data_IF_527295141870
#
_entry.id   IF_527295141870
#
_cell.length_a   1.000
_cell.length_b   1.000
_cell.length_c   1.000
_cell.angle_alpha   90.00
_cell.angle_beta   90.00
_cell.angle_gamma   90.00
#
_symmetry.space_group_name_H-M   'P 1'
#
loop_
_entity.id
_entity.type
_entity.pdbx_description
1 polymer ?
#
# COMPACT_ATOMS: atom_id res chain seq x y z
N UNK A 1 77.45 -3.06 8.97
CA UNK A 1 77.23 -3.19 10.41
C UNK A 1 76.49 -2.04 10.42
N UNK A 2 75.24 -1.98 11.82
CA UNK A 2 74.16 -1.18 12.26
C UNK A 2 73.58 0.04 11.55
N UNK A 3 72.64 -0.34 11.47
CA UNK A 3 71.54 0.93 12.08
C UNK A 3 71.39 0.61 13.39
N UNK A 4 70.90 2.12 13.56
CA UNK A 4 69.84 2.02 14.59
C UNK A 4 68.83 2.99 13.99
N UNK A 5 67.45 3.16 13.90
CA UNK A 5 66.43 3.06 15.03
C UNK A 5 65.98 4.71 15.47
N UNK A 6 64.63 5.30 15.02
CA UNK A 6 63.81 5.78 16.33
C UNK A 6 64.05 7.49 16.62
N UNK A 7 63.66 8.04 16.36
CA UNK A 7 63.48 9.45 17.14
C UNK A 7 62.54 10.14 16.69
N UNK A 8 61.51 10.25 17.90
CA UNK A 8 60.49 11.48 18.45
C UNK A 8 59.66 12.06 17.45
N UNK A 9 58.58 11.57 17.33
CA UNK A 9 57.40 12.20 17.95
C UNK A 9 57.15 13.56 18.35
N UNK A 10 56.25 14.32 18.07
CA UNK A 10 55.47 15.41 18.72
C UNK A 10 56.18 17.16 18.46
N UNK A 11 55.64 17.63 17.45
CA UNK A 11 54.37 19.19 17.64
C UNK A 11 53.72 19.70 17.06
N UNK A 12 52.01 19.88 16.95
CA UNK A 12 51.53 20.80 16.99
C UNK A 12 51.13 21.95 15.66
N UNK A 13 50.11 21.28 15.05
CA UNK A 13 48.79 22.15 14.77
C UNK A 13 48.94 23.71 14.34
N UNK A 14 48.87 24.23 13.38
CA UNK A 14 48.33 25.39 13.10
C UNK A 14 47.24 25.67 11.70
N UNK A 15 46.29 25.81 12.26
CA UNK A 15 44.93 26.84 11.42
C UNK A 15 44.60 26.71 9.66
N UNK A 16 43.90 26.23 8.94
CA UNK A 16 42.19 26.25 8.53
C UNK A 16 43.05 27.16 7.48
N UNK A 17 41.38 27.12 6.74
CA UNK A 17 40.40 27.16 5.49
C UNK A 17 41.19 27.27 4.63
N UNK A 18 40.54 27.03 3.30
CA UNK A 18 39.99 26.99 2.14
C UNK A 18 38.72 26.37 1.89
N UNK A 19 37.81 26.44 2.18
CA UNK A 19 36.42 26.41 1.77
C UNK A 19 36.11 26.78 0.47
N UNK A 20 36.26 26.17 -1.07
CA UNK A 20 35.32 26.28 -2.01
C UNK A 20 35.50 25.55 -3.29
N UNK A 21 34.88 24.81 -3.64
CA UNK A 21 34.02 23.82 -4.66
C UNK A 21 35.07 23.12 -5.59
N UNK A 22 34.73 22.08 -5.89
CA UNK A 22 33.45 21.70 -6.95
C UNK A 22 32.93 20.14 -7.00
N UNK A 23 31.97 19.52 -5.92
CA UNK A 23 31.41 18.90 -6.32
C UNK A 23 30.15 18.89 -7.48
N UNK A 24 30.02 19.08 -8.09
CA UNK A 24 28.73 18.23 -8.61
C UNK A 24 28.26 17.10 -8.99
N UNK A 25 26.91 16.82 -8.12
CA UNK A 25 26.67 15.39 -8.25
C UNK A 25 25.84 15.62 -9.59
N UNK A 26 25.97 14.70 -10.60
CA UNK A 26 24.99 14.23 -12.05
C UNK A 26 24.04 14.29 -11.16
N UNK A 27 22.72 15.34 -11.30
CA UNK A 27 21.61 14.83 -11.94
C UNK A 27 20.91 14.10 -12.86
N UNK A 28 21.39 12.94 -12.86
CA UNK A 28 20.54 12.16 -13.61
C UNK A 28 19.59 11.68 -13.38
N UNK A 29 18.10 12.85 -13.71
CA UNK A 29 16.77 12.52 -13.56
C UNK A 29 16.38 10.89 -13.67
N UNK A 30 16.17 10.30 -13.62
CA UNK A 30 15.47 9.30 -12.95
C UNK A 30 14.23 10.25 -11.85
N UNK A 31 12.94 10.17 -12.85
CA UNK A 31 11.94 10.66 -12.19
C UNK A 31 11.01 9.29 -11.64
N UNK A 32 11.98 9.59 -10.27
CA UNK A 32 11.00 8.30 -9.47
C UNK A 32 9.44 9.06 -9.74
N UNK A 33 8.77 8.25 -10.69
CA UNK A 33 7.26 8.49 -10.89
C UNK A 33 6.65 8.25 -9.71
N UNK A 34 7.15 8.78 -8.63
CA UNK A 34 5.75 8.79 -7.06
C UNK A 34 5.31 8.41 -7.44
N UNK A 35 4.46 7.22 -7.32
CA UNK A 35 2.94 7.06 -7.61
C UNK A 35 2.13 7.73 -6.72
N UNK A 36 1.57 8.96 -7.80
CA UNK A 36 0.59 9.66 -6.66
C UNK A 36 -0.35 8.77 -6.45
N UNK A 37 -0.08 7.55 -5.11
CA UNK A 37 -1.36 7.09 -4.23
C UNK A 37 -2.27 8.05 -3.22
N UNK A 38 -2.97 8.62 -4.31
CA UNK A 38 -3.74 9.83 -3.65
C UNK A 38 -5.41 10.10 -4.13
N UNK A 39 -5.97 9.15 -3.71
CA UNK A 39 -6.91 9.44 -3.53
C UNK A 39 -7.86 7.58 -2.51
N UNK A 40 -7.15 7.48 -1.71
CA UNK A 40 -7.61 7.09 -0.74
C UNK A 40 -9.42 6.43 -0.62
N UNK A 41 -9.56 6.04 -1.72
CA UNK A 41 -11.27 5.87 -1.42
C UNK A 41 -11.63 4.67 -0.48
N UNK A 42 -12.24 5.87 0.69
CA UNK A 42 -12.48 5.39 1.85
C UNK A 42 -13.98 4.55 1.69
N UNK A 43 -13.82 3.16 2.00
CA UNK A 43 -14.73 1.95 1.65
C UNK A 43 -15.22 0.97 3.10
N UNK A 44 -16.45 1.41 3.46
CA UNK A 44 -17.36 0.91 4.35
C UNK A 44 -17.96 -0.37 4.46
N UNK A 45 -17.93 -1.30 4.74
CA UNK A 45 -18.34 -2.12 4.63
C UNK A 45 -19.19 -2.77 6.00
N UNK A 46 -20.48 -3.45 5.89
CA UNK A 46 -21.44 -3.75 6.94
C UNK A 46 -22.37 -4.88 6.34
N UNK A 47 -22.91 -5.97 7.36
CA UNK A 47 -23.80 -6.34 6.94
C UNK A 47 -24.68 -6.69 7.76
N UNK A 48 -25.88 -7.20 7.31
CA UNK A 48 -27.06 -7.96 8.12
C UNK A 48 -27.03 -9.12 7.65
N UNK A 49 -28.06 -9.70 8.18
CA UNK A 49 -28.84 -10.83 7.86
C UNK A 49 -29.11 -11.31 6.30
N UNK A 50 -29.43 -10.25 5.68
CA UNK A 50 -30.00 -10.19 4.26
C UNK A 50 -28.91 -9.64 3.38
N UNK A 51 -28.10 -8.39 4.02
CA UNK A 51 -27.36 -7.79 2.82
C UNK A 51 -26.01 -7.92 3.63
N UNK A 52 -25.07 -7.28 2.21
CA UNK A 52 -24.04 -6.69 2.45
C UNK A 52 -23.93 -5.13 1.88
N UNK A 53 -23.96 -4.41 2.80
CA UNK A 53 -23.85 -2.89 2.18
C UNK A 53 -22.26 -1.82 1.84
N UNK A 54 -22.03 -1.79 1.32
CA UNK A 54 -21.11 -1.18 0.54
C UNK A 54 -21.12 0.63 0.64
N UNK A 55 -20.67 1.05 1.17
CA UNK A 55 -20.67 2.78 0.97
C UNK A 55 -18.82 2.98 -0.01
N UNK A 56 -19.30 3.60 -0.73
CA UNK A 56 -18.01 4.00 -1.42
C UNK A 56 -18.41 5.84 -2.22
N UNK A 57 -17.38 6.55 -1.58
CA UNK A 57 -17.05 7.66 -2.57
C UNK A 57 -16.73 7.51 -3.61
N UNK A 58 -17.78 7.44 -4.91
CA UNK A 58 -17.15 7.57 -6.42
C UNK A 58 -16.58 6.57 -6.85
N UNK A 59 -16.65 5.01 -6.60
CA UNK A 59 -16.13 4.46 -7.74
C UNK A 59 -16.72 3.90 -8.89
N UNK A 60 -16.42 3.72 -9.52
CA UNK A 60 -16.65 3.38 -11.02
C UNK A 60 -16.67 1.76 -11.21
N UNK A 61 -17.68 0.87 -11.85
CA UNK A 61 -17.58 -0.16 -12.07
C UNK A 61 -16.51 -1.00 -11.47
N UNK A 62 -16.87 -1.40 -9.93
CA UNK A 62 -15.75 -2.09 -9.04
C UNK A 62 -16.12 -3.50 -9.12
N UNK A 63 -15.82 -3.90 -8.69
CA UNK A 63 -16.30 -5.46 -8.80
C UNK A 63 -16.36 -6.04 -6.91
N UNK A 64 -17.20 -6.25 -6.62
CA UNK A 64 -17.13 -7.15 -4.96
C UNK A 64 -17.06 -8.62 -5.40
N UNK A 65 -16.35 -9.49 -4.78
CA UNK A 65 -16.56 -10.95 -4.91
C UNK A 65 -16.20 -11.36 -3.24
N UNK A 66 -17.30 -12.12 -3.73
CA UNK A 66 -17.19 -12.86 -1.72
C UNK A 66 -16.70 -14.44 -2.25
N UNK A 67 -15.98 -14.58 -1.12
CA UNK A 67 -15.21 -15.80 -1.05
C UNK A 67 -15.69 -16.75 0.17
N UNK A 68 -15.97 -18.22 -0.13
CA UNK A 68 -16.13 -18.79 1.46
C UNK A 68 -14.38 -19.14 1.77
N UNK A 69 -14.42 -19.64 2.88
CA UNK A 69 -13.15 -20.13 3.87
C UNK A 69 -12.30 -20.85 2.77
N UNK A 70 -12.72 -21.57 1.90
CA UNK A 70 -11.73 -22.23 0.94
C UNK A 70 -11.29 -21.17 -0.30
N UNK A 71 -11.96 -20.39 -0.24
CA UNK A 71 -11.42 -19.48 -1.32
C UNK A 71 -12.40 -19.65 -2.64
N UNK A 72 -13.34 -20.06 -2.46
CA UNK A 72 -14.36 -19.90 -3.63
C UNK A 72 -14.77 -19.18 -3.60
N UNK A 73 -15.14 -18.55 -4.80
CA UNK A 73 -16.10 -17.51 -5.34
C UNK A 73 -17.77 -17.86 -5.33
N UNK A 74 -18.43 -17.53 -3.86
CA UNK A 74 -19.69 -17.90 -4.25
C UNK A 74 -20.66 -17.21 -4.34
N UNK A 75 -20.47 -15.76 -4.73
CA UNK A 75 -21.05 -14.22 -5.17
C UNK A 75 -20.13 -13.17 -6.19
N UNK A 76 -20.59 -12.90 -7.01
CA UNK A 76 -19.19 -11.93 -7.87
C UNK A 76 -20.22 -11.15 -8.35
N UNK A 77 -20.50 -9.55 -8.03
CA UNK A 77 -21.03 -8.46 -8.67
C UNK A 77 -20.56 -7.61 -8.89
N UNK A 78 -20.85 -6.08 -9.73
CA UNK A 78 -20.76 -5.36 -10.77
C UNK A 78 -21.51 -4.29 -9.60
N UNK A 79 -20.52 -3.38 -9.94
CA UNK A 79 -21.13 -2.08 -8.41
C UNK A 79 -20.65 -0.96 -8.89
N UNK A 80 -21.53 0.31 -8.72
CA UNK A 80 -20.75 1.63 -8.81
C UNK A 80 -21.39 2.43 -7.66
N UNK A 81 -20.67 3.34 -7.27
CA UNK A 81 -21.17 4.23 -5.77
C UNK A 81 -21.77 3.40 -4.69
N UNK A 82 -22.44 3.39 -3.90
CA UNK A 82 -22.85 2.87 -3.15
C UNK A 82 -24.00 1.38 -3.28
N UNK A 83 -23.49 0.66 -2.80
CA UNK A 83 -24.72 -0.74 -3.17
C UNK A 83 -24.98 -1.75 -2.25
N UNK A 84 -26.22 -2.62 -2.24
CA UNK A 84 -26.13 -3.34 -0.70
C UNK A 84 -26.35 -4.68 -1.76
N UNK A 85 -25.79 -6.33 -1.73
CA UNK A 85 -25.76 -7.31 -2.24
C UNK A 85 -26.32 -7.79 -1.11
N UNK A 86 -27.58 -8.56 -2.05
CA UNK A 86 -27.73 -9.55 -0.93
C UNK A 86 -27.22 -10.80 -0.93
N UNK A 87 -27.26 -11.08 0.37
CA UNK A 87 -26.80 -12.29 0.99
C UNK A 87 -27.42 -13.73 1.63
N UNK A 88 -28.90 -13.22 1.62
CA UNK A 88 -29.28 -13.72 2.02
C UNK A 88 -29.70 -15.46 1.74
N UNK A 89 -29.12 -15.74 0.56
CA UNK A 89 -29.09 -17.42 -0.03
C UNK A 89 -27.86 -17.92 0.83
N UNK A 90 -26.68 -16.91 1.25
CA UNK A 90 -25.53 -17.91 1.51
C UNK A 90 -25.95 -18.27 3.21
N UNK A 91 -24.92 -19.53 3.63
CA UNK A 91 -24.91 -19.83 4.75
C UNK A 91 -24.30 -18.72 5.60
N UNK A 92 -24.88 -19.28 6.08
CA UNK A 92 -24.11 -18.75 8.61
C UNK A 92 -22.42 -19.02 8.58
N UNK A 93 -21.80 -17.99 8.81
CA UNK A 93 -20.80 -18.31 8.63
C UNK A 93 -19.50 -16.88 8.27
N UNK A 94 -18.13 -17.24 8.21
CA UNK A 94 -17.13 -16.02 7.69
C UNK A 94 -17.03 -16.30 6.20
N UNK A 95 -17.19 -15.34 5.71
CA UNK A 95 -16.55 -15.24 4.30
C UNK A 95 -15.58 -13.67 4.50
N UNK A 96 -15.31 -13.96 2.92
CA UNK A 96 -13.57 -12.80 2.77
C UNK A 96 -14.35 -12.10 1.40
N UNK A 97 -14.70 -10.64 1.55
CA UNK A 97 -15.37 -9.52 0.66
C UNK A 97 -14.06 -9.30 0.19
N UNK A 98 -13.76 -9.20 -1.19
CA UNK A 98 -12.62 -8.61 -2.05
C UNK A 98 -13.72 -7.47 -2.79
N UNK A 99 -13.04 -6.32 -3.09
CA UNK A 99 -13.19 -5.10 -3.66
C UNK A 99 -12.42 -4.88 -4.77
N UNK A 100 -12.42 -4.88 -5.78
CA UNK A 100 -11.49 -4.71 -6.77
C UNK A 100 -11.91 -3.34 -7.68
N UNK A 101 -11.24 -2.72 -8.68
CA UNK A 101 -11.53 -1.65 -9.38
C UNK A 101 -11.56 -2.23 -10.89
N UNK A 102 -12.07 -1.51 -11.94
CA UNK A 102 -11.97 -1.95 -13.53
C UNK A 102 -10.85 -2.56 -13.80
N UNK A 103 -9.70 -2.09 -13.09
CA UNK A 103 -8.00 -2.49 -13.45
C UNK A 103 -7.38 -4.02 -13.04
N UNK A 104 -8.54 -4.33 -12.05
CA UNK A 104 -8.20 -5.36 -10.75
C UNK A 104 -7.24 -4.93 -9.70
N UNK A 105 -7.29 -3.82 -9.43
CA UNK A 105 -6.83 -3.27 -8.05
C UNK A 105 -7.71 -3.51 -7.11
N UNK A 106 -6.94 -4.54 -5.84
CA UNK A 106 -7.76 -4.50 -4.58
C UNK A 106 -7.84 -3.11 -4.13
N UNK A 107 -9.13 -2.73 -3.93
CA UNK A 107 -9.75 -1.49 -3.04
C UNK A 107 -9.62 -1.76 -1.30
N UNK A 108 -10.49 -2.96 -1.56
CA UNK A 108 -10.69 -3.51 -0.03
C UNK A 108 -10.33 -5.06 -0.08
N UNK A 109 -9.92 -5.61 1.22
CA UNK A 109 -10.32 -6.68 1.65
C UNK A 109 -10.95 -7.32 2.82
N UNK A 110 -12.05 -7.73 2.95
CA UNK A 110 -12.51 -7.53 4.64
C UNK A 110 -13.00 -8.61 5.15
N UNK A 111 -13.00 -9.33 6.13
CA UNK A 111 -13.36 -10.38 6.57
C UNK A 111 -14.88 -9.97 7.25
N UNK A 112 -15.87 -10.36 6.59
CA UNK A 112 -17.61 -10.51 7.11
C UNK A 112 -17.72 -11.59 7.81
N UNK A 113 -18.71 -11.20 9.25
CA UNK A 113 -19.70 -12.64 9.46
C UNK A 113 -20.87 -12.37 9.04
N UNK A 114 -21.51 -13.68 8.55
CA UNK A 114 -22.93 -13.68 8.32
C UNK A 114 -23.96 -14.35 9.57
N UNK A 115 -24.03 -13.51 10.43
CA UNK A 115 -25.85 -14.16 10.97
C UNK A 115 -26.67 -14.74 10.60
#
# INVERSE_FOLDING_TARGET
MKTPILSFLFQFLIFQIAYAQVWSPLQNGVQAKDSIFDKSTVLTLFSDTINLHIEASSLHNATVTILNLFGQAVMKQQFSDNASINISTLAKGIYLVNIMDERRNVLKAEKVLKE
#
